data_IF_753023889798
#
_entry.id   IF_753023889798
#
_cell.length_a   1.000
_cell.length_b   1.000
_cell.length_c   1.000
_cell.angle_alpha   90.00
_cell.angle_beta   90.00
_cell.angle_gamma   90.00
#
_symmetry.space_group_name_H-M   'P 1'
#
loop_
_entity.id
_entity.type
_entity.pdbx_description
1 polymer ?
#
# COMPACT_ATOMS: atom_id res chain seq x y z
N UNK A 1 35.08 -2.68 4.72
CA UNK A 1 34.71 -2.70 2.95
C UNK A 1 34.24 -1.07 3.25
N UNK A 2 34.53 0.18 2.71
CA UNK A 2 33.73 1.31 3.16
C UNK A 2 32.18 1.13 1.72
N UNK A 3 30.92 1.45 2.54
CA UNK A 3 30.33 1.05 1.56
C UNK A 3 30.00 2.77 0.97
N UNK A 4 30.14 2.76 -0.16
CA UNK A 4 30.23 4.22 -0.65
C UNK A 4 28.51 3.90 -0.98
N UNK A 5 28.05 5.06 0.43
CA UNK A 5 26.29 5.29 -0.30
C UNK A 5 25.51 5.98 -1.29
N UNK A 6 26.30 5.89 -2.55
CA UNK A 6 26.23 6.75 -3.84
C UNK A 6 24.19 6.51 -3.95
N UNK A 7 24.14 7.63 -4.10
CA UNK A 7 22.51 7.33 -4.22
C UNK A 7 22.33 7.60 -5.91
N UNK A 8 21.82 6.56 -6.18
CA UNK A 8 21.17 5.68 -7.82
C UNK A 8 20.16 6.53 -8.34
N UNK A 9 20.00 6.58 -9.61
CA UNK A 9 18.90 7.28 -10.37
C UNK A 9 17.89 5.79 -10.06
N UNK A 10 16.87 6.41 -9.83
CA UNK A 10 15.94 5.27 -9.47
C UNK A 10 15.37 4.99 -11.05
N UNK A 11 15.40 3.78 -11.29
CA UNK A 11 14.82 2.95 -12.82
C UNK A 11 13.44 3.22 -12.63
N UNK A 12 12.85 2.96 -13.75
CA UNK A 12 10.75 3.32 -13.47
C UNK A 12 10.32 2.28 -12.39
N UNK A 13 10.76 0.55 -12.65
CA UNK A 13 10.29 -0.50 -11.88
C UNK A 13 11.50 -0.53 -10.91
N UNK A 14 10.99 -0.83 -9.41
CA UNK A 14 11.52 -1.78 -8.59
C UNK A 14 12.81 -3.44 -9.11
N UNK A 15 11.15 -3.94 -9.95
CA UNK A 15 11.68 -5.10 -10.15
C UNK A 15 12.09 -4.81 -11.94
N UNK A 16 13.09 -5.39 -12.32
CA UNK A 16 13.25 -5.56 -13.66
C UNK A 16 13.65 -6.79 -13.88
N UNK A 17 13.12 -7.76 -15.06
CA UNK A 17 13.58 -8.77 -15.73
C UNK A 17 13.33 -10.35 -14.42
N UNK A 18 12.93 -9.71 -13.06
CA UNK A 18 12.52 -10.73 -12.34
C UNK A 18 13.82 -10.48 -11.20
N UNK A 19 14.51 -9.35 -11.30
CA UNK A 19 15.46 -9.10 -10.19
C UNK A 19 15.57 -7.74 -9.90
N UNK A 20 15.89 -7.49 -8.42
CA UNK A 20 15.26 -6.46 -7.64
C UNK A 20 16.47 -5.78 -7.29
N UNK A 21 16.19 -4.39 -7.85
CA UNK A 21 16.97 -3.26 -7.98
C UNK A 21 17.40 -2.69 -5.98
N UNK A 22 18.60 -3.03 -5.47
CA UNK A 22 18.88 -2.79 -4.64
C UNK A 22 19.76 -1.72 -4.05
N UNK A 23 19.59 -0.69 -3.12
CA UNK A 23 20.53 0.21 -2.96
C UNK A 23 19.58 1.82 -2.20
N UNK A 24 20.12 2.89 -2.41
CA UNK A 24 19.46 4.18 -1.92
C UNK A 24 19.10 4.79 -3.57
N UNK A 25 17.92 5.66 -3.54
CA UNK A 25 17.46 5.87 -5.06
C UNK A 25 17.13 7.13 -4.82
N UNK A 26 17.32 8.53 -6.17
CA UNK A 26 16.84 9.72 -5.68
C UNK A 26 15.69 9.97 -5.53
N UNK A 27 14.61 9.37 -6.12
CA UNK A 27 13.08 9.27 -5.95
C UNK A 27 12.30 7.80 -5.61
N UNK A 28 11.21 7.73 -5.27
CA UNK A 28 10.55 6.62 -5.86
C UNK A 28 10.21 6.19 -6.50
N UNK A 29 10.14 4.23 -6.54
CA UNK A 29 10.06 3.85 -7.77
C UNK A 29 8.39 4.40 -7.98
N UNK A 30 8.53 4.06 -9.27
CA UNK A 30 7.12 4.31 -10.02
C UNK A 30 5.89 3.40 -10.05
N UNK A 31 6.61 1.52 -9.77
CA UNK A 31 6.22 0.54 -9.70
C UNK A 31 6.65 0.05 -8.94
N UNK A 32 6.29 -0.40 -7.72
CA UNK A 32 7.38 -1.00 -6.28
C UNK A 32 6.62 -2.20 -6.19
N UNK A 33 6.26 -3.23 -7.43
CA UNK A 33 5.93 -4.25 -7.23
C UNK A 33 7.05 -5.56 -6.99
N UNK A 34 6.82 -6.24 -5.80
CA UNK A 34 8.29 -7.25 -5.41
C UNK A 34 7.21 -8.87 -5.99
N UNK A 35 6.24 -8.47 -6.33
CA UNK A 35 5.48 -10.34 -7.29
C UNK A 35 6.18 -10.51 -8.00
N UNK A 36 6.62 -9.41 -8.64
CA UNK A 36 7.85 -9.74 -10.33
C UNK A 36 8.76 -9.77 -10.20
N UNK A 37 9.60 -9.70 -8.90
CA UNK A 37 10.61 -10.67 -8.64
C UNK A 37 10.59 -12.28 -8.55
N UNK A 38 11.47 -12.92 -9.03
CA UNK A 38 11.49 -14.49 -9.47
C UNK A 38 11.33 -15.18 -8.32
N UNK A 39 11.87 -14.63 -6.98
CA UNK A 39 11.70 -15.48 -6.28
C UNK A 39 11.60 -14.50 -4.81
N UNK A 40 11.04 -13.73 -4.94
CA UNK A 40 10.93 -12.67 -3.72
C UNK A 40 10.32 -13.18 -2.43
N UNK A 41 10.98 -13.19 -1.46
CA UNK A 41 11.13 -14.53 -0.05
C UNK A 41 11.10 -15.85 0.09
N UNK A 42 11.58 -16.14 -1.16
CA UNK A 42 11.57 -17.93 -1.00
C UNK A 42 11.75 -18.53 -2.34
N UNK A 43 11.04 -19.58 -2.81
CA UNK A 43 11.09 -20.57 -4.15
C UNK A 43 9.61 -21.29 -3.94
N UNK A 44 8.44 -20.74 -3.33
CA UNK A 44 7.27 -20.56 -3.30
C UNK A 44 6.48 -19.86 -4.74
N UNK A 45 5.84 -21.00 -5.31
CA UNK A 45 4.97 -20.05 -6.96
C UNK A 45 4.47 -18.68 -6.16
N UNK A 46 4.29 -18.08 -7.42
CA UNK A 46 3.74 -16.81 -7.20
C UNK A 46 2.13 -16.65 -6.58
N UNK A 47 1.49 -17.70 -7.00
CA UNK A 47 -0.37 -17.80 -6.28
C UNK A 47 0.11 -17.71 -4.19
N UNK A 48 1.32 -18.46 -3.87
CA UNK A 48 1.49 -18.69 -2.70
C UNK A 48 2.18 -17.62 -2.07
N UNK A 49 3.35 -16.45 -3.01
CA UNK A 49 3.44 -15.54 -2.75
C UNK A 49 2.80 -14.21 -2.32
N UNK A 50 1.97 -13.67 -2.97
CA UNK A 50 0.65 -12.97 -3.22
C UNK A 50 0.17 -13.03 -1.35
N UNK A 51 0.21 -14.16 -0.83
CA UNK A 51 -0.35 -13.90 0.33
C UNK A 51 0.24 -12.93 1.63
N UNK A 52 1.98 -13.16 1.21
CA UNK A 52 3.03 -12.52 1.74
C UNK A 52 2.75 -10.94 1.66
N UNK A 53 2.30 -10.34 0.47
CA UNK A 53 2.23 -8.71 0.09
C UNK A 53 0.80 -8.69 0.51
N UNK A 54 0.85 -7.37 1.33
CA UNK A 54 -0.01 -7.04 2.21
C UNK A 54 -0.20 -5.98 1.34
N UNK A 55 -1.49 -5.10 1.20
CA UNK A 55 -1.40 -4.05 -0.13
C UNK A 55 -2.18 -2.96 0.89
N UNK A 56 -2.03 -1.86 0.64
CA UNK A 56 -2.92 -0.70 1.50
C UNK A 56 -2.39 0.52 0.75
N UNK A 57 -3.63 1.38 0.77
CA UNK A 57 -3.50 2.82 0.80
C UNK A 57 -4.04 3.48 1.70
N UNK A 58 -3.23 4.75 1.88
CA UNK A 58 -4.54 5.55 2.84
C UNK A 58 -3.87 6.86 3.11
N UNK A 59 -4.49 8.08 3.00
CA UNK A 59 -4.18 10.02 3.04
C UNK A 59 -4.92 9.88 4.70
N UNK A 60 -4.31 10.89 5.02
CA UNK A 60 -4.25 11.85 5.92
C UNK A 60 -4.48 13.11 5.49
N UNK A 61 -5.70 13.80 6.40
CA UNK A 61 -5.94 15.48 6.22
C UNK A 61 -5.34 15.92 7.94
N UNK A 62 -4.83 16.84 8.15
CA UNK A 62 -4.66 17.44 9.15
C UNK A 62 -5.47 18.62 9.09
N UNK A 63 -5.59 19.24 9.63
CA UNK A 63 -6.23 20.21 10.27
C UNK A 63 -5.68 20.95 11.70
N UNK A 64 -5.77 22.26 12.12
CA UNK A 64 -5.42 23.10 13.12
C UNK A 64 -6.29 22.32 14.40
N UNK A 65 -7.16 22.09 14.16
CA UNK A 65 -8.71 21.47 15.33
C UNK A 65 -9.05 20.31 14.84
N UNK A 66 -8.60 19.92 13.97
CA UNK A 66 -9.23 18.16 13.54
C UNK A 66 -8.13 17.49 12.70
N UNK A 67 -8.05 16.00 13.19
CA UNK A 67 -7.26 15.05 11.77
C UNK A 67 -8.18 14.26 11.38
N UNK A 68 -8.62 13.68 10.09
CA UNK A 68 -8.81 12.99 9.31
C UNK A 68 -7.92 12.28 8.78
N UNK A 69 -8.28 10.68 8.43
CA UNK A 69 -7.64 9.94 8.09
C UNK A 69 -8.31 8.66 7.59
N UNK A 70 -7.84 8.00 5.94
CA UNK A 70 -8.69 6.99 5.66
C UNK A 70 -7.71 5.85 5.32
N UNK A 71 -7.85 4.73 5.76
CA UNK A 71 -6.64 3.34 5.38
C UNK A 71 -7.72 2.66 4.78
N UNK A 72 -7.47 2.01 3.32
CA UNK A 72 -7.97 0.74 2.61
C UNK A 72 -6.80 -0.37 2.62
N UNK A 73 -7.01 -1.31 3.04
CA UNK A 73 -5.89 -2.31 2.99
C UNK A 73 -6.76 -3.57 2.50
N UNK A 74 -5.81 -4.06 1.57
CA UNK A 74 -5.60 -6.05 1.48
C UNK A 74 -5.01 -6.43 1.81
N UNK A 75 -5.21 -7.67 2.76
CA UNK A 75 -4.15 -8.68 2.88
C UNK A 75 -4.55 -10.24 2.27
N UNK A 76 -5.36 -10.14 1.34
CA UNK A 76 -5.94 -10.97 0.37
C UNK A 76 -6.24 -12.55 0.65
N UNK A 77 -6.86 -12.64 2.47
CA UNK A 77 -7.65 -13.29 3.18
C UNK A 77 -8.87 -12.32 3.64
N UNK A 78 -8.50 -11.03 4.03
CA UNK A 78 -9.19 -9.94 4.65
C UNK A 78 -8.88 -8.77 3.96
N UNK A 79 -9.71 -7.68 3.90
CA UNK A 79 -9.95 -6.32 3.38
C UNK A 79 -10.68 -5.62 3.96
N UNK A 80 -10.38 -4.56 4.51
CA UNK A 80 -11.22 -3.54 5.17
C UNK A 80 -10.71 -1.95 5.02
N UNK A 81 -11.82 -1.00 5.19
CA UNK A 81 -11.56 0.14 4.86
C UNK A 81 -11.70 0.98 6.17
N UNK A 82 -10.97 1.60 6.61
CA UNK A 82 -11.02 2.61 8.45
C UNK A 82 -10.95 3.73 7.75
N UNK A 83 -11.64 4.74 8.53
CA UNK A 83 -11.89 6.13 8.74
C UNK A 83 -11.88 6.38 10.32
N UNK A 84 -11.00 7.14 10.39
CA UNK A 84 -10.61 7.89 11.51
C UNK A 84 -11.04 9.61 11.64
N UNK A 85 -11.47 10.00 12.59
CA UNK A 85 -11.76 11.68 13.10
C UNK A 85 -11.25 11.66 14.24
N UNK A 86 -10.39 12.90 14.45
CA UNK A 86 -9.93 13.29 15.83
C UNK A 86 -10.11 14.68 16.10
N UNK A 87 -10.93 15.02 16.88
CA UNK A 87 -11.31 16.57 17.22
C UNK A 87 -10.19 16.58 17.81
N UNK A 88 -8.90 17.91 17.84
CA UNK A 88 -8.08 17.83 19.05
C UNK A 88 -8.77 18.91 19.96
N UNK A 89 -9.55 19.82 20.08
CA UNK A 89 -10.09 20.49 21.42
C UNK A 89 -11.04 19.51 22.02
N UNK A 90 -11.36 18.73 21.97
CA UNK A 90 -12.29 17.89 22.80
C UNK A 90 -11.53 16.11 23.14
N UNK A 91 -10.15 16.36 22.25
CA UNK A 91 -9.77 14.70 22.43
C UNK A 91 -10.22 13.57 22.12
N UNK A 92 -11.31 13.86 21.61
CA UNK A 92 -12.19 12.23 20.86
C UNK A 92 -12.05 12.16 19.33
N UNK A 93 -11.91 10.79 19.75
CA UNK A 93 -11.92 10.02 17.78
C UNK A 93 -13.10 9.23 17.92
N UNK A 94 -13.74 9.37 16.32
CA UNK A 94 -14.24 8.76 16.16
C UNK A 94 -13.66 7.59 14.99
N UNK A 95 -13.87 6.29 15.18
CA UNK A 95 -13.31 5.35 13.92
C UNK A 95 -14.62 4.54 13.44
N UNK A 96 -14.42 4.22 12.17
CA UNK A 96 -15.45 3.58 11.45
C UNK A 96 -14.72 2.68 10.40
N UNK A 97 -14.79 1.01 10.63
CA UNK A 97 -14.14 0.34 9.77
C UNK A 97 -15.10 -0.45 9.71
N UNK A 98 -15.07 -0.60 7.61
CA UNK A 98 -15.90 -1.73 6.88
C UNK A 98 -15.13 -2.74 6.53
N UNK A 99 -15.78 -4.21 6.79
CA UNK A 99 -14.59 -4.87 6.16
C UNK A 99 -15.72 -5.40 4.88
N UNK A 100 -14.74 -5.35 3.65
CA UNK A 100 -14.84 -6.50 2.74
C UNK A 100 -14.48 -6.95 1.93
N UNK A 101 -15.09 -8.14 0.63
CA UNK A 101 -14.61 -9.08 0.23
C UNK A 101 -13.10 -8.87 -0.37
N UNK A 102 -12.09 -9.61 -0.24
CA UNK A 102 -10.53 -9.19 -0.60
C UNK A 102 -10.54 -9.72 -1.71
N UNK A 103 -11.29 -10.62 -2.45
CA UNK A 103 -11.21 -10.56 -3.91
C UNK A 103 -12.44 -9.63 -4.51
N UNK A 104 -12.69 -8.31 -4.26
CA UNK A 104 -13.47 -7.31 -4.67
C UNK A 104 -12.76 -6.30 -4.38
N UNK A 105 -11.92 -6.34 -3.39
CA UNK A 105 -11.10 -4.64 -3.42
C UNK A 105 -10.06 -4.72 -3.95
N UNK A 106 -9.74 -4.18 -5.32
CA UNK A 106 -8.86 -4.04 -6.39
C UNK A 106 -8.48 -2.24 -5.89
N UNK A 107 -6.69 -2.51 -5.13
CA UNK A 107 -6.03 -1.45 -4.74
C UNK A 107 -4.77 -0.85 -6.19
N UNK A 108 -5.04 0.32 -6.40
CA UNK A 108 -3.79 0.73 -7.40
C UNK A 108 -2.97 0.15 -6.95
N UNK A 109 -1.65 -0.01 -8.30
CA UNK A 109 -0.37 -0.66 -8.13
C UNK A 109 0.64 0.42 -7.67
N UNK A 110 0.01 1.64 -8.01
CA UNK A 110 0.69 2.55 -8.00
C UNK A 110 -0.11 3.91 -7.36
N UNK A 111 0.74 5.13 -7.23
CA UNK A 111 -0.37 5.86 -6.14
C UNK A 111 -0.33 7.61 -7.60
N UNK A 112 0.36 6.85 -8.41
CA UNK A 112 0.98 8.00 -9.61
C UNK A 112 -0.17 7.82 -10.38
N UNK A 113 -1.44 9.02 -10.90
CA UNK A 113 -2.46 8.82 -10.97
C UNK A 113 -3.20 7.41 -11.43
N UNK A 114 -3.26 6.73 -10.04
CA UNK A 114 -3.84 4.81 -9.49
C UNK A 114 -5.45 5.61 -9.52
N UNK A 115 -6.19 4.60 -9.51
CA UNK A 115 -7.39 4.83 -9.41
C UNK A 115 -7.89 3.39 -9.15
N UNK A 116 -8.78 3.28 -7.80
CA UNK A 116 -9.30 2.43 -7.11
C UNK A 116 -11.04 1.86 -7.00
N UNK A 117 -11.59 1.24 -7.33
CA UNK A 117 -13.13 0.66 -7.81
C UNK A 117 -13.41 0.23 -6.41
N UNK A 118 -14.59 0.37 -5.38
CA UNK A 118 -14.62 -0.35 -4.52
C UNK A 118 -16.59 -0.16 -4.98
N UNK A 119 -16.60 -1.53 -4.68
CA UNK A 119 -18.24 -1.90 -5.23
C UNK A 119 -18.81 -2.81 -3.87
N UNK A 120 -19.17 -1.68 -3.17
CA UNK A 120 -19.94 -2.01 -1.91
C UNK A 120 -22.03 -2.40 -2.12
N UNK A 121 -22.50 -4.00 -2.01
CA UNK A 121 -24.24 -4.15 -2.05
C UNK A 121 -24.19 -3.71 -0.95
N UNK A 122 -25.06 -2.40 -0.65
CA UNK A 122 -25.64 -2.25 0.02
C UNK A 122 -26.29 -2.98 1.32
N UNK A 123 -26.32 -2.54 2.41
CA UNK A 123 -27.14 -3.47 3.51
C UNK A 123 -26.64 -2.19 5.07
N UNK A 124 -27.26 -2.03 5.05
CA UNK A 124 -27.19 -0.79 6.49
C UNK A 124 -27.64 -1.80 7.72
#
# INVERSE_FOLDING_TARGET
MPVSSAILETPPALVENGNIHCGFFKTPFHRANLLDARNPGGPLGRPFRCFRLKEWIGFGINHPRMYGSVLIQNARYAASGTFYAYDKEHAQMVERTMIANPFRLHLPETLWRGSTRCISKGGW
#
